data_IF_126395697845
#
_entry.id   IF_126395697845
#
_cell.length_a   1.000
_cell.length_b   1.000
_cell.length_c   1.000
_cell.angle_alpha   90.00
_cell.angle_beta   90.00
_cell.angle_gamma   90.00
#
_symmetry.space_group_name_H-M   'P 1'
#
loop_
_entity.id
_entity.type
_entity.pdbx_description
1 polymer ?
#
# COMPACT_ATOMS: atom_id res chain seq x y z
N UNK A 1 52.22 3.23 25.20
CA UNK A 1 51.89 4.44 23.84
C UNK A 1 51.43 3.53 23.00
N UNK A 2 52.23 2.67 22.35
CA UNK A 2 52.16 2.03 21.06
C UNK A 2 50.82 1.86 20.77
N UNK A 3 49.91 0.89 22.14
CA UNK A 3 48.77 0.11 22.35
C UNK A 3 47.89 0.94 22.74
N UNK A 4 47.71 2.43 23.04
CA UNK A 4 46.86 3.38 23.01
C UNK A 4 46.59 3.95 21.26
N UNK A 5 47.90 4.48 21.06
CA UNK A 5 47.73 4.97 19.55
C UNK A 5 47.69 3.66 17.87
N UNK A 6 47.63 2.49 18.39
CA UNK A 6 47.12 1.80 17.75
C UNK A 6 45.64 1.51 17.74
N UNK A 7 44.76 1.67 19.29
CA UNK A 7 43.54 1.77 19.32
C UNK A 7 42.96 2.95 19.02
N UNK A 8 44.01 4.03 18.83
CA UNK A 8 42.61 4.87 18.29
C UNK A 8 42.92 5.27 16.47
N UNK A 9 44.15 4.30 15.90
CA UNK A 9 43.79 3.83 15.09
C UNK A 9 42.57 2.88 14.63
N UNK A 10 42.62 2.01 15.14
CA UNK A 10 41.55 1.12 14.50
C UNK A 10 40.17 2.04 14.70
N UNK A 11 40.17 2.77 15.70
CA UNK A 11 38.69 3.25 16.29
C UNK A 11 38.46 4.48 14.91
N UNK A 12 39.28 5.42 14.34
CA UNK A 12 39.23 6.03 12.99
C UNK A 12 39.18 5.03 11.95
N UNK A 13 39.91 3.97 11.94
CA UNK A 13 39.44 2.87 10.69
C UNK A 13 38.32 2.74 10.95
N UNK A 14 37.37 2.22 11.79
CA UNK A 14 35.97 1.82 12.45
C UNK A 14 34.97 2.97 11.91
N UNK A 15 35.20 3.99 11.61
CA UNK A 15 34.54 5.18 11.37
C UNK A 15 33.73 5.19 10.20
N UNK A 16 32.68 5.26 10.27
CA UNK A 16 31.69 5.09 8.49
C UNK A 16 32.34 6.46 7.59
N UNK A 17 32.84 7.56 8.16
CA UNK A 17 33.63 8.00 6.98
C UNK A 17 34.67 7.91 6.74
N UNK A 18 35.46 6.30 6.48
CA UNK A 18 36.46 5.85 5.93
C UNK A 18 35.94 5.08 4.78
N UNK A 19 34.24 4.35 4.88
CA UNK A 19 33.86 3.21 3.81
C UNK A 19 32.57 3.96 3.28
N UNK A 20 32.85 5.27 3.53
CA UNK A 20 31.32 6.20 3.03
C UNK A 20 31.75 6.43 1.18
N UNK A 21 30.66 5.97 0.50
CA UNK A 21 30.88 5.79 -0.69
C UNK A 21 29.95 7.31 -1.22
N UNK A 22 30.28 7.62 -2.55
CA UNK A 22 29.37 8.80 -2.91
C UNK A 22 28.06 9.01 -3.32
N UNK A 23 27.79 6.99 -3.75
CA UNK A 23 26.32 6.54 -3.39
C UNK A 23 25.72 6.40 -2.33
N UNK A 24 26.51 6.46 -1.32
CA UNK A 24 26.07 6.55 0.77
C UNK A 24 25.68 8.27 0.55
N UNK A 25 25.97 8.73 0.40
CA UNK A 25 26.02 10.37 0.40
C UNK A 25 24.74 10.57 0.38
N UNK A 26 24.73 10.24 -1.35
CA UNK A 26 23.23 10.63 -2.11
C UNK A 26 22.15 9.42 -1.13
N UNK A 27 22.14 8.44 -0.94
CA UNK A 27 20.75 8.01 -0.57
C UNK A 27 20.72 8.52 1.04
N UNK A 28 21.77 9.37 1.87
CA UNK A 28 21.71 10.07 3.09
C UNK A 28 20.53 11.32 2.40
N UNK A 29 21.01 11.61 1.70
CA UNK A 29 20.07 12.91 0.90
C UNK A 29 19.04 12.89 0.98
N UNK A 30 19.12 11.88 0.10
CA UNK A 30 17.35 10.89 -0.29
C UNK A 30 16.67 10.56 1.18
N UNK A 31 17.32 9.94 1.74
CA UNK A 31 16.29 9.83 3.11
C UNK A 31 15.83 11.44 4.06
N UNK A 32 17.14 12.16 3.82
CA UNK A 32 16.78 13.60 4.54
C UNK A 32 15.80 14.15 3.93
N UNK A 33 15.71 14.07 2.44
CA UNK A 33 14.86 14.52 1.75
C UNK A 33 13.21 13.99 2.11
N UNK A 34 12.93 12.46 2.50
CA UNK A 34 12.48 11.84 2.85
C UNK A 34 11.11 11.74 4.50
N UNK A 35 12.43 12.19 5.07
CA UNK A 35 12.54 12.96 6.50
C UNK A 35 11.65 14.16 6.32
N UNK A 36 11.99 15.14 5.44
CA UNK A 36 11.36 16.39 5.34
C UNK A 36 9.98 16.45 4.67
N UNK A 37 10.15 15.28 3.95
CA UNK A 37 8.62 15.55 3.50
C UNK A 37 7.33 15.05 4.21
N UNK A 38 7.97 13.97 5.12
CA UNK A 38 6.69 13.27 6.03
C UNK A 38 7.02 14.52 7.56
N UNK A 39 8.20 14.99 8.07
CA UNK A 39 7.72 16.01 8.87
C UNK A 39 7.46 17.10 8.81
N UNK A 40 7.82 17.90 7.51
CA UNK A 40 7.50 19.21 7.08
C UNK A 40 5.96 19.39 6.64
N UNK A 41 6.01 18.40 5.46
CA UNK A 41 4.77 18.69 4.56
C UNK A 41 3.74 17.02 5.07
N UNK A 42 3.48 16.47 6.12
CA UNK A 42 3.05 15.80 6.52
C UNK A 42 2.62 14.36 5.89
N UNK A 43 3.17 13.70 4.75
CA UNK A 43 3.21 13.11 3.80
C UNK A 43 3.35 11.92 4.38
N UNK A 44 2.31 11.24 4.61
CA UNK A 44 2.65 9.23 5.28
C UNK A 44 3.68 9.20 6.50
N UNK A 45 3.39 9.96 7.56
CA UNK A 45 4.93 10.58 8.81
C UNK A 45 4.68 8.74 9.08
N UNK A 46 3.43 8.42 9.65
CA UNK A 46 3.64 7.37 9.98
C UNK A 46 4.65 6.05 9.88
N UNK A 47 4.43 5.67 8.31
CA UNK A 47 5.17 5.07 7.17
C UNK A 47 6.58 5.32 6.65
N UNK A 48 6.64 6.88 6.22
CA UNK A 48 7.72 7.11 5.34
C UNK A 48 8.90 7.89 6.82
N UNK A 49 8.64 8.25 8.15
CA UNK A 49 9.52 8.62 9.43
C UNK A 49 10.55 7.34 8.84
N UNK A 50 9.79 6.17 9.28
CA UNK A 50 10.46 5.41 10.02
C UNK A 50 11.15 4.35 8.42
N UNK A 51 10.73 4.45 7.51
CA UNK A 51 11.31 3.69 6.22
C UNK A 51 12.71 4.94 5.94
N UNK A 52 12.71 6.54 5.82
CA UNK A 52 13.79 6.93 5.73
C UNK A 52 14.97 7.31 6.74
N UNK A 53 14.47 6.67 7.90
CA UNK A 53 15.41 6.53 8.97
C UNK A 53 15.89 4.88 8.98
N UNK A 54 15.61 3.80 8.80
CA UNK A 54 16.03 2.58 8.01
C UNK A 54 16.86 2.86 6.95
N UNK A 55 16.64 3.50 5.98
CA UNK A 55 17.46 3.96 4.60
C UNK A 55 18.39 5.05 5.20
N UNK A 56 18.53 5.63 6.31
CA UNK A 56 19.68 6.12 6.72
C UNK A 56 20.41 5.34 7.21
N UNK A 57 20.46 4.88 8.07
CA UNK A 57 21.03 3.60 9.12
C UNK A 57 21.88 2.47 8.20
N UNK A 58 20.98 1.71 6.96
CA UNK A 58 21.50 0.67 5.89
C UNK A 58 23.03 1.87 5.11
N UNK A 59 22.67 3.12 4.93
CA UNK A 59 23.76 4.07 4.25
C UNK A 59 25.20 4.50 5.16
N UNK A 60 24.54 4.72 6.46
CA UNK A 60 26.10 4.69 7.42
C UNK A 60 26.54 3.32 8.04
N UNK A 61 25.97 2.36 8.09
CA UNK A 61 26.27 1.50 8.41
C UNK A 61 25.53 0.17 8.18
N UNK A 62 26.15 -0.45 6.43
CA UNK A 62 25.48 -1.96 5.78
C UNK A 62 25.57 -2.77 6.93
N UNK A 63 26.51 -3.17 7.63
CA UNK A 63 26.75 -4.22 8.05
C UNK A 63 25.41 -4.72 9.30
N UNK A 64 24.42 -3.19 9.60
CA UNK A 64 23.26 -3.24 10.52
C UNK A 64 22.22 -4.19 9.62
N UNK A 65 22.14 -5.03 8.22
CA UNK A 65 21.85 -5.84 7.23
C UNK A 65 21.84 -7.05 7.37
N UNK A 66 23.38 -7.19 7.69
CA UNK A 66 23.96 -8.72 7.56
C UNK A 66 23.44 -9.66 8.80
N UNK A 67 23.65 -10.64 8.71
CA UNK A 67 23.40 -11.66 9.22
C UNK A 67 23.85 -11.39 11.05
N UNK A 68 22.94 -11.12 11.77
CA UNK A 68 23.45 -10.76 13.19
C UNK A 68 23.07 -9.07 13.10
N UNK A 69 22.89 -8.61 12.36
CA UNK A 69 22.56 -7.29 12.45
C UNK A 69 20.72 -6.96 12.84
N UNK A 70 20.67 -6.05 13.78
CA UNK A 70 19.26 -5.67 13.92
C UNK A 70 18.46 -5.83 12.91
N UNK A 71 18.52 -5.00 12.14
CA UNK A 71 17.71 -4.86 10.70
C UNK A 71 17.17 -6.58 9.86
N UNK A 72 18.28 -6.48 9.58
CA UNK A 72 18.17 -8.28 9.27
C UNK A 72 17.23 -8.84 9.94
N UNK A 73 17.03 -9.17 11.40
CA UNK A 73 15.92 -9.76 11.60
C UNK A 73 14.36 -9.02 11.73
N UNK A 74 14.68 -7.52 11.58
CA UNK A 74 12.85 -7.28 11.46
C UNK A 74 13.17 -7.36 9.95
N UNK A 75 13.94 -7.49 8.50
CA UNK A 75 13.23 -8.16 6.99
C UNK A 75 13.25 -9.59 7.30
N UNK A 76 13.84 -10.36 7.99
CA UNK A 76 13.35 -11.41 7.95
C UNK A 76 11.32 -11.76 8.53
N UNK A 77 11.30 -10.89 8.79
CA UNK A 77 9.74 -10.57 9.14
C UNK A 77 8.71 -10.23 8.64
N UNK A 78 9.27 -9.78 7.01
CA UNK A 78 8.51 -9.09 6.20
C UNK A 78 8.84 -10.10 5.04
N UNK A 79 10.04 -10.84 4.68
CA UNK A 79 10.69 -11.92 4.05
C UNK A 79 9.26 -12.59 4.47
N UNK A 80 9.08 -13.51 5.44
CA UNK A 80 8.29 -14.52 5.62
C UNK A 80 7.02 -14.01 5.72
N UNK A 81 6.27 -12.77 5.28
CA UNK A 81 5.36 -12.12 4.84
C UNK A 81 4.63 -12.30 6.72
N UNK A 82 5.20 -11.85 7.53
CA UNK A 82 4.20 -11.78 9.24
C UNK A 82 3.94 -10.48 9.12
N UNK A 83 4.71 -9.48 8.51
CA UNK A 83 4.39 -8.02 8.95
C UNK A 83 3.30 -7.86 8.52
N UNK A 84 3.87 -8.00 7.01
CA UNK A 84 2.67 -7.83 5.87
C UNK A 84 1.04 -8.05 6.37
N UNK A 85 1.08 -9.51 7.13
CA UNK A 85 -0.31 -10.03 7.14
C UNK A 85 -0.64 -9.60 8.66
N UNK A 86 -0.19 -9.20 9.67
CA UNK A 86 -0.50 -8.02 10.82
C UNK A 86 -1.00 -6.92 10.33
N UNK A 87 -0.36 -5.98 9.58
CA UNK A 87 -0.75 -4.45 8.58
C UNK A 87 -2.39 -5.21 8.18
N UNK A 88 -3.11 -6.22 7.59
CA UNK A 88 -3.90 -6.33 7.21
C UNK A 88 -5.03 -6.92 8.40
N UNK A 89 -4.56 -7.40 9.50
CA UNK A 89 -5.52 -7.31 10.38
C UNK A 89 -5.87 -5.93 11.22
N UNK A 90 -4.53 -5.09 11.68
CA UNK A 90 -4.74 -3.93 11.61
C UNK A 90 -5.99 -2.94 11.06
N UNK A 91 -5.46 -2.97 9.67
CA UNK A 91 -6.50 -2.48 8.51
C UNK A 91 -8.07 -3.17 9.02
N UNK A 92 -7.93 -4.01 8.70
CA UNK A 92 -9.05 -4.92 9.07
C UNK A 92 -10.16 -4.19 9.98
N UNK A 93 -9.47 -4.18 11.57
CA UNK A 93 -10.07 -3.96 12.48
C UNK A 93 -10.51 -2.26 12.68
N UNK A 94 -9.61 -1.52 11.66
CA UNK A 94 -10.01 0.02 11.73
C UNK A 94 -11.02 0.12 10.67
N UNK A 95 -11.21 -0.58 9.78
CA UNK A 95 -12.20 -0.53 8.75
C UNK A 95 -13.25 -0.88 8.64
N UNK A 96 -14.61 0.24 8.02
CA UNK A 96 -15.79 -0.40 8.58
C UNK A 96 -16.32 -0.48 6.75
N UNK A 97 -16.22 -1.83 6.63
CA UNK A 97 -17.42 -2.42 5.12
C UNK A 97 -18.55 -2.32 5.38
N UNK A 98 -19.36 -1.59 6.39
CA UNK A 98 -20.80 -1.22 5.97
C UNK A 98 -21.47 -0.74 4.58
N UNK A 99 -20.28 0.34 4.10
CA UNK A 99 -20.40 0.94 3.18
C UNK A 99 -20.74 -0.04 1.70
N UNK A 100 -19.34 -0.90 2.03
CA UNK A 100 -19.43 -1.80 0.74
C UNK A 100 -20.95 -2.56 0.78
N UNK A 101 -21.26 -3.50 2.12
CA UNK A 101 -22.33 -4.45 2.42
C UNK A 101 -23.65 -3.85 1.90
N UNK A 102 -23.56 -2.35 2.21
CA UNK A 102 -24.53 -1.59 1.64
C UNK A 102 -24.78 -1.65 0.18
N UNK A 103 -23.80 -1.52 -0.24
CA UNK A 103 -23.68 -1.24 -1.70
C UNK A 103 -22.93 -2.15 -2.39
N UNK A 104 -23.02 -3.57 -2.86
CA UNK A 104 -21.99 -4.22 -3.28
C UNK A 104 -21.98 -4.25 -4.48
N UNK A 105 -22.72 -3.01 -5.44
CA UNK A 105 -21.81 -3.13 -7.01
C UNK A 105 -20.88 -2.10 -6.78
N UNK A 106 -20.47 -1.35 -5.46
CA UNK A 106 -18.96 -1.16 -5.35
C UNK A 106 -17.72 -2.23 -5.26
N UNK A 107 -17.86 -3.55 -5.54
CA UNK A 107 -17.23 -4.41 -5.54
C UNK A 107 -16.78 -4.05 -7.27
N UNK A 108 -17.63 -4.09 -8.00
CA UNK A 108 -17.01 -3.75 -9.61
C UNK A 108 -16.33 -2.42 -9.72
N UNK A 109 -15.98 -1.37 -9.25
CA UNK A 109 -15.21 -0.30 -8.76
C UNK A 109 -13.88 -0.59 -8.29
N UNK A 110 -13.91 -1.24 -7.69
CA UNK A 110 -12.39 -1.77 -6.73
C UNK A 110 -12.03 -2.71 -7.94
N UNK A 111 -12.71 -3.58 -8.69
CA UNK A 111 -12.10 -4.73 -9.63
C UNK A 111 -11.64 -3.46 -10.78
N UNK A 112 -12.53 -3.05 -11.19
CA UNK A 112 -11.85 -1.63 -12.13
C UNK A 112 -10.75 -0.92 -11.92
N UNK A 113 -10.37 -0.38 -10.80
CA UNK A 113 -9.04 -0.16 -10.30
C UNK A 113 -8.30 -1.10 -10.19
N UNK A 114 -8.26 -2.09 -10.23
CA UNK A 114 -7.02 -3.03 -10.43
C UNK A 114 -6.44 -3.35 -11.12
N UNK A 115 -7.07 -2.47 -12.46
CA UNK A 115 -6.75 -2.81 -14.16
C UNK A 115 -5.06 -2.35 -14.00
N UNK A 116 -4.77 -1.29 -12.89
CA UNK A 116 -3.76 -0.85 -12.72
C UNK A 116 -2.32 -1.80 -12.44
N UNK A 117 -2.79 -2.56 -11.69
CA UNK A 117 -1.55 -4.00 -11.93
C UNK A 117 -1.88 -4.73 -12.52
N UNK A 118 -2.46 -5.00 -13.48
CA UNK A 118 -2.15 -5.73 -15.25
C UNK A 118 -1.77 -4.11 -15.98
N UNK A 119 -1.86 -3.12 -15.90
CA UNK A 119 -0.90 -2.24 -17.09
C UNK A 119 0.58 -2.40 -16.04
N UNK A 120 0.97 -2.21 -15.03
CA UNK A 120 2.26 -2.43 -14.39
C UNK A 120 2.93 -3.69 -14.69
N UNK A 121 2.01 -4.70 -14.83
CA UNK A 121 2.73 -6.29 -14.74
C UNK A 121 3.42 -6.09 -16.20
N UNK A 122 2.60 -5.77 -17.69
CA UNK A 122 2.71 -5.93 -18.82
C UNK A 122 3.92 -4.90 -19.10
N UNK A 123 3.64 -3.39 -18.67
CA UNK A 123 4.81 -2.47 -18.31
C UNK A 123 6.04 -2.97 -17.99
N UNK A 124 6.11 -3.96 -16.78
CA UNK A 124 7.26 -4.53 -16.06
C UNK A 124 8.12 -5.29 -16.92
N UNK A 125 6.99 -6.40 -17.99
CA UNK A 125 7.33 -7.06 -18.66
C UNK A 125 8.29 -6.64 -20.42
N UNK A 126 7.64 -5.46 -20.65
CA UNK A 126 8.27 -4.38 -21.53
C UNK A 126 9.27 -3.87 -21.20
N UNK A 127 9.34 -3.88 -19.98
CA UNK A 127 10.84 -2.89 -19.53
C UNK A 127 11.79 -4.05 -19.14
N UNK A 128 11.67 -5.09 -19.49
CA UNK A 128 12.17 -6.44 -19.16
C UNK A 128 12.77 -6.83 -18.17
N UNK A 129 12.04 -6.69 -16.73
CA UNK A 129 11.72 -7.43 -15.69
C UNK A 129 11.46 -9.16 -15.99
N UNK A 130 11.66 -10.27 -15.16
CA UNK A 130 11.11 -11.32 -15.50
C UNK A 130 9.56 -11.42 -14.93
N UNK A 131 9.15 -12.49 -15.19
CA UNK A 131 7.82 -12.81 -14.66
C UNK A 131 7.72 -12.43 -13.17
N UNK A 132 8.45 -13.00 -12.08
CA UNK A 132 8.28 -12.79 -10.94
C UNK A 132 8.31 -11.49 -10.49
N UNK A 133 9.64 -10.46 -10.87
CA UNK A 133 9.71 -9.25 -10.47
C UNK A 133 8.75 -8.98 -10.98
N UNK A 134 8.20 -8.82 -12.37
CA UNK A 134 6.89 -7.99 -12.75
C UNK A 134 5.78 -8.17 -11.99
N UNK A 135 5.38 -9.30 -11.36
CA UNK A 135 4.04 -9.71 -10.53
C UNK A 135 4.46 -9.10 -9.32
N UNK A 136 5.42 -9.07 -8.66
CA UNK A 136 5.69 -8.35 -8.04
C UNK A 136 5.65 -6.70 -7.66
N UNK A 137 6.64 -5.77 -8.96
CA UNK A 137 6.40 -4.59 -9.26
C UNK A 137 4.63 -4.37 -9.55
N UNK A 138 4.09 -4.99 -10.12
CA UNK A 138 2.69 -4.74 -10.45
C UNK A 138 1.80 -3.97 -9.86
N UNK A 139 1.59 -5.06 -7.88
CA UNK A 139 0.72 -4.55 -7.06
C UNK A 139 0.90 -2.51 -6.92
N UNK A 140 1.87 -2.50 -6.93
CA UNK A 140 1.86 -0.71 -6.66
C UNK A 140 0.83 -0.09 -7.32
N UNK A 141 0.41 -0.44 -8.72
CA UNK A 141 -0.86 -0.25 -9.20
C UNK A 141 -2.23 -0.05 -8.71
N UNK A 142 -2.20 -1.22 -7.50
CA UNK A 142 -3.07 -1.15 -6.63
C UNK A 142 -2.98 0.17 -5.31
N UNK A 143 -1.66 0.60 -5.48
CA UNK A 143 -1.78 1.49 -3.83
C UNK A 143 -1.66 1.26 -2.91
N UNK A 144 -1.27 -0.25 -2.84
CA UNK A 144 -1.02 -1.13 -1.43
C UNK A 144 0.18 -1.80 -1.10
N UNK A 145 0.98 -0.97 -0.24
CA UNK A 145 2.58 -1.17 -0.08
C UNK A 145 2.31 -2.11 0.55
N UNK A 146 1.82 -2.53 1.59
CA UNK A 146 1.90 -3.79 2.55
C UNK A 146 1.77 -5.37 1.24
N UNK A 147 0.17 -5.35 0.42
CA UNK A 147 0.60 -6.17 -0.05
C UNK A 147 1.39 -6.02 -1.91
N UNK A 148 2.18 -4.82 -1.85
CA UNK A 148 3.60 -5.35 -2.79
C UNK A 148 4.78 -5.64 -2.13
N UNK A 149 5.06 -5.79 -0.58
CA UNK A 149 6.45 -6.38 0.15
C UNK A 149 5.72 -7.70 0.03
N UNK A 150 4.46 -8.41 0.70
CA UNK A 150 4.26 -9.44 0.63
C UNK A 150 4.16 -10.35 -0.48
N UNK A 151 3.94 -9.95 -1.63
CA UNK A 151 4.32 -10.36 -2.75
C UNK A 151 5.73 -10.47 -3.36
N UNK A 152 6.34 -9.93 -3.19
CA UNK A 152 7.75 -9.49 -3.76
C UNK A 152 8.23 -10.78 -2.71
N UNK A 153 8.18 -10.37 -1.33
CA UNK A 153 8.81 -11.60 -0.16
C UNK A 153 8.59 -12.89 -1.07
N UNK A 154 7.27 -13.41 -0.91
CA UNK A 154 6.46 -14.53 -1.18
C UNK A 154 7.25 -14.94 -2.88
N UNK A 155 7.59 -14.01 -3.59
CA UNK A 155 7.92 -14.46 -4.90
C UNK A 155 9.55 -14.87 -4.76
N UNK A 156 10.45 -14.23 -4.33
CA UNK A 156 11.48 -14.46 -3.75
C UNK A 156 12.35 -13.16 -4.33
N UNK A 157 11.67 -11.80 -4.11
CA UNK A 157 11.86 -10.92 -5.56
C UNK A 157 13.08 -10.00 -4.35
N UNK A 158 13.60 -10.20 -3.37
CA UNK A 158 14.32 -9.73 -1.87
C UNK A 158 14.84 -8.09 -2.30
N UNK A 159 15.58 -8.56 -3.85
CA UNK A 159 16.94 -7.32 -4.26
C UNK A 159 15.50 -5.94 -5.06
N UNK A 160 14.70 -6.11 -5.11
CA UNK A 160 13.78 -4.96 -5.64
C UNK A 160 12.93 -4.68 -4.66
N UNK A 161 12.24 -5.57 -3.16
CA UNK A 161 11.59 -5.52 -2.28
C UNK A 161 11.85 -3.77 -1.91
N UNK A 162 12.34 -3.13 -1.86
CA UNK A 162 13.08 -1.91 -1.31
C UNK A 162 12.43 -0.75 -2.08
N UNK A 163 12.86 -0.85 -3.16
CA UNK A 163 12.59 -0.02 -4.30
C UNK A 163 10.58 0.28 -4.45
N UNK A 164 10.49 -1.24 -4.73
CA UNK A 164 9.00 -1.59 -4.67
C UNK A 164 8.24 -0.86 -3.74
N UNK A 165 8.85 -0.91 -2.15
CA UNK A 165 8.00 -0.43 -1.22
C UNK A 165 8.00 1.15 -0.74
N UNK A 166 9.20 1.57 -1.25
CA UNK A 166 9.61 2.72 -1.32
C UNK A 166 8.60 3.61 -2.44
N UNK A 167 8.38 3.09 -3.61
CA UNK A 167 7.60 3.39 -4.61
C UNK A 167 6.10 3.61 -3.97
N UNK A 168 5.75 2.09 -3.72
CA UNK A 168 4.07 2.26 -3.55
C UNK A 168 3.66 3.30 -2.27
N UNK A 169 4.87 3.18 -1.00
CA UNK A 169 4.38 4.16 -0.18
C UNK A 169 4.16 5.43 -0.44
N UNK A 170 5.50 5.74 -1.40
CA UNK A 170 6.05 6.95 -2.04
C UNK A 170 4.42 7.64 -2.17
N UNK A 171 3.55 6.49 -3.49
CA UNK A 171 2.53 7.25 -4.05
C UNK A 171 1.22 7.04 -3.50
N UNK A 172 1.29 6.47 -2.05
CA UNK A 172 0.14 6.44 -1.47
C UNK A 172 -0.25 7.81 -0.45
N UNK A 173 1.73 7.77 0.00
CA UNK A 173 1.10 9.87 0.09
C UNK A 173 0.99 10.59 -1.05
N UNK A 174 1.00 10.53 -1.97
CA UNK A 174 0.90 11.26 -3.01
C UNK A 174 -0.21 10.98 -3.55
N UNK A 175 -1.24 10.27 -3.19
CA UNK A 175 -2.39 10.16 -3.68
C UNK A 175 -3.45 11.28 -3.93
N UNK A 176 -3.12 12.24 -2.44
CA UNK A 176 -4.05 13.67 -2.45
C UNK A 176 -3.68 14.54 -3.55
N UNK A 177 -2.92 14.30 -4.39
CA UNK A 177 -1.87 15.35 -5.48
C UNK A 177 -1.91 15.03 -6.94
N UNK A 178 -1.90 13.20 -7.01
CA UNK A 178 -2.03 12.76 -8.08
C UNK A 178 -3.37 12.72 -8.86
N UNK A 179 -4.65 12.00 -8.15
CA UNK A 179 -5.89 11.43 -8.20
C UNK A 179 -6.69 13.03 -8.73
N UNK A 180 -6.17 14.11 -8.19
CA UNK A 180 -7.31 15.12 -8.76
C UNK A 180 -7.46 16.04 -10.05
N UNK A 181 -6.30 15.93 -10.69
CA UNK A 181 -6.09 15.70 -12.29
C UNK A 181 -6.83 14.77 -12.58
N UNK A 182 -6.45 14.03 -12.83
CA UNK A 182 -6.87 12.68 -13.36
C UNK A 182 -8.58 12.77 -12.97
N UNK A 183 -9.40 12.29 -12.07
CA UNK A 183 -10.57 12.63 -11.64
C UNK A 183 -10.74 14.11 -12.66
N UNK A 184 -10.68 15.29 -12.61
CA UNK A 184 -10.83 16.39 -13.07
C UNK A 184 -10.94 16.63 -14.66
N UNK A 185 -10.00 15.68 -15.38
CA UNK A 185 -9.69 15.30 -16.68
C UNK A 185 -10.94 14.17 -16.94
N UNK A 186 -11.51 13.54 -16.18
CA UNK A 186 -12.02 12.50 -17.24
C UNK A 186 -13.72 12.87 -16.43
N UNK A 187 -14.04 13.66 -15.84
CA UNK A 187 -15.26 13.79 -15.33
C UNK A 187 -15.66 15.17 -16.09
N UNK A 188 -16.73 15.41 -16.44
CA UNK A 188 -17.66 16.58 -16.17
C UNK A 188 -18.13 17.26 -14.99
N UNK A 189 -18.12 18.58 -15.28
CA UNK A 189 -18.68 19.65 -14.10
C UNK A 189 -19.76 18.81 -13.61
N UNK A 190 -20.47 18.63 -14.46
CA UNK A 190 -22.01 17.93 -14.32
C UNK A 190 -21.72 16.41 -13.56
N UNK A 191 -21.41 15.71 -14.31
CA UNK A 191 -21.16 14.18 -13.52
C UNK A 191 -20.33 14.52 -11.76
N UNK A 192 -19.75 15.26 -12.10
CA UNK A 192 -19.06 15.50 -10.28
C UNK A 192 -20.14 16.28 -9.62
N UNK A 193 -21.39 16.91 -9.88
CA UNK A 193 -22.01 17.49 -9.31
C UNK A 193 -23.07 16.39 -8.79
N UNK A 194 -23.23 15.26 -9.42
CA UNK A 194 -24.52 14.21 -9.18
C UNK A 194 -24.64 13.74 -7.14
N UNK A 195 -25.32 13.98 -6.73
CA UNK A 195 -26.08 12.99 -5.72
C UNK A 195 -26.36 11.83 -5.40
N UNK A 196 -25.49 11.22 -4.68
CA UNK A 196 -25.97 9.77 -4.72
C UNK A 196 -27.07 9.54 -3.17
N UNK A 197 -27.74 8.74 -3.62
CA UNK A 197 -29.04 8.25 -2.50
C UNK A 197 -28.28 7.92 -1.39
N UNK A 198 -29.06 8.08 -0.08
CA UNK A 198 -28.34 7.60 1.21
C UNK A 198 -28.22 6.11 1.08
N UNK A 199 -27.13 5.87 1.36
CA UNK A 199 -27.06 4.36 1.86
C UNK A 199 -27.97 3.76 2.40
N UNK A 200 -28.34 2.29 2.55
CA UNK A 200 -29.24 1.68 2.92
C UNK A 200 -28.90 0.99 4.44
N UNK A 201 -29.47 1.46 5.54
CA UNK A 201 -28.69 0.68 6.90
C UNK A 201 -28.51 -1.06 7.01
N UNK A 202 -27.11 -0.91 7.35
CA UNK A 202 -26.84 -2.36 7.40
C UNK A 202 -26.79 -2.71 9.35
N UNK A 203 -27.75 -4.24 8.95
CA UNK A 203 -27.36 -5.16 10.32
C UNK A 203 -26.34 -5.06 10.62
N UNK A 204 -26.70 -5.13 12.52
CA UNK A 204 -24.76 -6.26 13.02
C UNK A 204 -24.69 -7.22 12.71
N UNK A 205 -26.16 -8.29 12.29
CA UNK A 205 -25.58 -9.40 11.73
C UNK A 205 -25.16 -9.48 10.02
N UNK A 206 -25.26 -8.84 9.42
CA UNK A 206 -24.66 -8.71 8.08
C UNK A 206 -23.40 -7.99 8.31
N UNK A 207 -23.42 -7.24 9.30
CA UNK A 207 -21.75 -6.87 9.51
C UNK A 207 -20.97 -7.64 9.86
N UNK A 208 -21.62 -8.88 11.14
CA UNK A 208 -20.50 -10.02 11.52
C UNK A 208 -20.00 -11.53 10.71
N UNK A 209 -21.70 -11.44 9.54
CA UNK A 209 -21.19 -12.56 8.88
C UNK A 209 -20.63 -11.96 7.28
N UNK A 210 -20.21 -10.69 7.38
CA UNK A 210 -19.88 -10.54 6.13
C UNK A 210 -17.83 -10.71 6.20
N UNK A 211 -17.05 -10.96 7.52
CA UNK A 211 -15.92 -11.09 6.75
C UNK A 211 -15.79 -13.04 7.43
N UNK A 212 -16.63 -13.13 7.63
CA UNK A 212 -16.39 -14.55 7.56
C UNK A 212 -16.94 -15.29 6.27
N UNK A 213 -18.04 -14.58 5.56
CA UNK A 213 -18.03 -15.09 4.24
C UNK A 213 -17.47 -15.04 3.08
N UNK A 214 -16.43 -13.78 3.07
CA UNK A 214 -15.32 -13.42 2.49
C UNK A 214 -14.31 -14.11 2.64
N UNK A 215 -13.95 -14.95 4.12
CA UNK A 215 -12.52 -15.59 4.13
C UNK A 215 -13.29 -16.71 3.67
N UNK A 216 -14.06 -17.30 4.14
CA UNK A 216 -14.53 -18.57 3.54
C UNK A 216 -14.47 -18.58 1.95
N UNK A 217 -15.53 -17.73 1.43
CA UNK A 217 -15.20 -17.95 -0.46
C UNK A 217 -14.03 -17.77 -1.12
N UNK A 218 -13.10 -16.35 -0.82
CA UNK A 218 -12.26 -16.21 -0.78
C UNK A 218 -11.05 -17.24 -1.22
N UNK A 219 -11.14 -17.93 0.02
CA UNK A 219 -10.31 -19.06 0.34
C UNK A 219 -10.65 -20.43 -0.22
N UNK A 220 -11.49 -20.34 -0.34
CA UNK A 220 -11.85 -21.69 -1.15
C UNK A 220 -11.61 -21.42 -2.57
N UNK A 221 -12.06 -20.54 -3.05
CA UNK A 221 -11.31 -20.45 -4.52
C UNK A 221 -10.19 -20.04 -4.53
N UNK A 222 -8.97 -19.45 -3.37
CA UNK A 222 -8.09 -19.22 -4.08
C UNK A 222 -7.48 -19.13 -2.71
N UNK A 223 -7.16 -20.14 -2.29
CA UNK A 223 -6.10 -20.45 -0.98
C UNK A 223 -4.90 -19.42 -0.60
N UNK A 224 -4.39 -19.57 -1.43
CA UNK A 224 -3.24 -17.90 -1.58
C UNK A 224 -3.29 -16.91 -1.02
N UNK A 225 -4.44 -16.68 -1.11
CA UNK A 225 -4.86 -15.11 -0.54
C UNK A 225 -5.32 -14.87 1.21
N UNK A 226 -5.11 -16.77 1.53
CA UNK A 226 -5.85 -16.57 3.21
C UNK A 226 -5.16 -15.72 4.25
N UNK A 227 -3.34 -15.80 4.13
CA UNK A 227 -2.80 -15.20 5.06
C UNK A 227 -3.03 -13.68 5.10
N UNK A 228 -3.66 -12.76 3.88
CA UNK A 228 -4.03 -11.36 3.95
C UNK A 228 -5.39 -11.25 3.88
N UNK A 229 -6.01 -12.30 2.97
CA UNK A 229 -7.81 -11.68 3.03
C UNK A 229 -8.03 -11.96 4.57
N UNK A 230 -7.67 -13.24 5.05
CA UNK A 230 -8.11 -14.00 6.24
C UNK A 230 -7.50 -12.97 7.55
N UNK A 231 -6.69 -12.58 7.69
CA UNK A 231 -6.13 -11.69 8.70
C UNK A 231 -7.10 -10.05 8.68
N UNK A 232 -7.12 -9.48 7.36
CA UNK A 232 -7.97 -8.48 6.91
C UNK A 232 -9.45 -8.66 7.53
N UNK A 233 -10.76 -9.64 7.98
CA UNK A 233 -11.72 -9.97 8.09
C UNK A 233 -11.45 -10.48 9.32
N UNK A 234 -10.07 -11.39 10.23
CA UNK A 234 -10.17 -11.31 11.19
C UNK A 234 -10.15 -10.10 12.20
N UNK A 235 -9.06 -9.04 11.51
CA UNK A 235 -9.41 -8.05 12.45
C UNK A 235 -11.16 -7.24 12.05
N UNK A 236 -11.76 -7.09 11.11
CA UNK A 236 -13.21 -7.10 10.93
C UNK A 236 -14.01 -7.20 12.24
N UNK A 237 -13.89 -8.89 11.97
CA UNK A 237 -14.74 -9.24 12.83
C UNK A 237 -14.69 -8.95 14.28
N UNK A 238 -12.85 -9.11 14.65
CA UNK A 238 -12.81 -8.40 15.99
C UNK A 238 -13.80 -7.13 16.30
N UNK A 239 -13.94 -5.60 15.31
CA UNK A 239 -14.31 -4.89 15.29
C UNK A 239 -16.17 -4.68 15.01
N UNK A 240 -16.68 -5.82 14.76
CA UNK A 240 -17.90 -5.95 14.18
C UNK A 240 -18.60 -6.63 15.04
N UNK A 241 -17.65 -7.57 16.00
CA UNK A 241 -18.46 -8.63 16.96
C UNK A 241 -18.59 -8.03 18.08
N UNK A 242 -18.29 -7.03 18.30
CA UNK A 242 -18.53 -6.28 19.78
C UNK A 242 -17.72 -6.95 20.98
N UNK A 243 -17.40 -8.22 20.88
CA UNK A 243 -17.55 -8.79 22.36
C UNK A 243 -15.68 -8.83 22.55
N UNK A 244 -15.11 -8.27 21.83
CA UNK A 244 -13.78 -8.67 21.88
C UNK A 244 -12.92 -7.32 21.93
N UNK A 245 -13.45 -6.23 22.32
CA UNK A 245 -12.98 -4.55 21.87
C UNK A 245 -11.80 -4.40 22.25
N UNK A 246 -10.99 -5.36 23.13
CA UNK A 246 -9.10 -4.28 23.85
C UNK A 246 -8.20 -5.35 22.63
N UNK A 247 -9.02 -6.61 21.75
CA UNK A 247 -8.14 -7.35 20.55
C UNK A 247 -8.65 -5.97 19.44
N UNK A 248 -9.52 -5.38 19.17
CA UNK A 248 -9.52 -4.36 18.40
C UNK A 248 -8.85 -3.35 18.36
N UNK A 249 -8.83 -3.24 19.46
CA UNK A 249 -7.85 -1.55 20.29
C UNK A 249 -6.87 -2.34 19.91
N UNK A 250 -6.21 -3.27 20.45
CA UNK A 250 -4.92 -3.84 20.02
C UNK A 250 -4.19 -3.82 19.00
N UNK A 251 -5.80 -4.41 17.89
CA UNK A 251 -4.84 -4.32 16.48
C UNK A 251 -5.00 -3.43 15.88
N UNK A 252 -5.42 -2.41 15.89
CA UNK A 252 -5.94 -0.88 15.39
C UNK A 252 -5.01 -0.29 15.56
N UNK A 253 -4.29 -0.49 17.04
CA UNK A 253 -3.54 1.15 17.40
C UNK A 253 -2.19 0.33 17.81
N UNK A 254 -1.86 -0.39 18.76
CA UNK A 254 -0.71 -0.80 19.28
C UNK A 254 -0.02 -1.81 18.60
N UNK A 255 -1.15 -2.73 17.98
CA UNK A 255 -0.04 -3.70 17.37
C UNK A 255 0.19 -3.05 15.85
N UNK A 256 -0.45 -2.42 15.48
CA UNK A 256 -0.46 -1.57 13.57
C UNK A 256 1.21 -0.82 13.86
N UNK A 257 1.07 -0.03 14.92
CA UNK A 257 2.45 0.94 15.09
C UNK A 257 3.23 0.38 15.50
N UNK A 258 3.43 -1.12 16.37
CA UNK A 258 4.46 -1.99 16.47
C UNK A 258 5.12 -2.55 15.22
N UNK A 259 3.80 -2.81 14.35
CA UNK A 259 4.38 -3.69 12.92
C UNK A 259 5.00 -2.55 11.97
N UNK A 260 4.39 -1.37 11.89
CA UNK A 260 5.10 0.22 11.07
C UNK A 260 6.07 0.17 11.45
N UNK A 261 6.69 0.18 12.64
CA UNK A 261 7.86 0.93 13.03
C UNK A 261 8.91 -0.18 12.50
N UNK A 262 8.54 -1.92 12.76
CA UNK A 262 9.26 -2.86 12.22
C UNK A 262 9.39 -2.85 10.52
N UNK A 263 8.65 -2.92 10.22
CA UNK A 263 8.06 -2.49 8.52
C UNK A 263 8.70 -1.85 7.81
N UNK A 264 8.74 -0.54 8.44
CA UNK A 264 9.11 0.65 7.94
C UNK A 264 10.80 0.65 7.92
N UNK A 265 11.21 0.37 9.20
CA UNK A 265 12.38 0.16 9.66
C UNK A 265 13.58 -0.62 8.57
N UNK A 266 13.34 -1.59 8.42
CA UNK A 266 13.22 -3.15 7.75
C UNK A 266 13.32 -2.46 5.92
N UNK A 267 12.21 -2.04 5.49
CA UNK A 267 12.43 -1.67 4.38
C UNK A 267 13.17 -0.33 3.92
N UNK A 268 13.03 0.54 4.83
CA UNK A 268 14.28 1.34 4.30
C UNK A 268 15.49 0.86 4.36
N UNK A 269 15.81 -0.05 5.38
CA UNK A 269 17.19 -0.62 5.42
C UNK A 269 17.19 -1.54 4.12
N UNK A 270 16.18 -2.01 3.33
CA UNK A 270 17.11 -2.56 1.99
C UNK A 270 17.08 -1.81 0.88
N UNK A 271 16.93 -0.19 1.14
CA UNK A 271 17.32 0.91 0.02
C UNK A 271 18.85 1.04 0.43
N UNK A 272 19.70 0.48 0.55
CA UNK A 272 21.36 0.75 0.55
C UNK A 272 21.82 1.48 -0.57
N UNK A 273 22.50 2.24 -1.22
CA UNK A 273 23.34 2.97 -2.43
C UNK A 273 23.29 1.86 -3.63
N UNK A 274 23.25 0.70 -3.71
CA UNK A 274 23.64 -0.41 -4.63
C UNK A 274 22.76 -0.81 -4.46
N UNK A 275 21.85 -1.32 -3.66
CA UNK A 275 20.47 -1.73 -4.37
C UNK A 275 19.24 -0.44 -4.64
N UNK A 276 19.61 0.89 -4.71
CA UNK A 276 18.56 1.56 -4.81
C UNK A 276 18.74 2.58 -6.04
N UNK A 277 20.25 2.80 -6.19
CA UNK A 277 21.15 4.10 -7.36
C UNK A 277 20.98 2.66 -8.27
N UNK A 278 20.11 2.52 -8.97
CA UNK A 278 20.13 1.32 -10.12
C UNK A 278 19.07 2.04 -11.03
N UNK A 279 19.22 1.34 -12.50
CA UNK A 279 18.34 1.49 -13.41
C UNK A 279 16.52 0.69 -13.49
N UNK A 280 17.14 -0.56 -12.32
CA UNK A 280 15.71 -1.22 -12.45
C UNK A 280 15.08 -0.27 -11.51
N UNK A 281 15.05 0.29 -9.98
CA UNK A 281 14.41 1.11 -9.19
C UNK A 281 13.93 2.44 -10.08
N UNK A 282 14.71 3.11 -10.74
CA UNK A 282 14.46 4.13 -11.73
C UNK A 282 12.88 3.46 -12.61
N UNK A 283 13.18 2.46 -13.27
CA UNK A 283 11.93 2.01 -13.86
C UNK A 283 10.26 1.44 -12.94
N UNK A 284 10.85 0.86 -11.78
CA UNK A 284 9.87 0.75 -10.82
C UNK A 284 9.41 1.83 -10.31
N UNK A 285 9.92 3.18 -10.12
CA UNK A 285 9.38 4.28 -9.78
C UNK A 285 8.45 5.31 -11.05
N UNK A 286 8.65 5.02 -11.96
CA UNK A 286 8.07 5.80 -13.62
C UNK A 286 6.85 4.75 -13.60
N UNK A 287 7.06 3.25 -13.93
CA UNK A 287 5.67 2.50 -13.83
C UNK A 287 4.72 2.61 -12.99
N UNK A 288 5.34 2.33 -11.58
CA UNK A 288 4.36 2.43 -10.59
C UNK A 288 3.22 3.44 -10.56
N UNK A 289 4.40 4.99 -10.89
CA UNK A 289 3.24 5.97 -10.80
C UNK A 289 2.57 6.15 -12.08
N UNK A 290 2.71 5.57 -13.02
CA UNK A 290 1.98 5.84 -14.60
C UNK A 290 1.00 4.20 -13.92
N UNK A 291 1.17 3.34 -13.05
CA UNK A 291 0.23 2.42 -13.34
C UNK A 291 -1.09 2.64 -12.23
N UNK A 292 -0.61 3.29 -11.40
CA UNK A 292 -1.06 4.42 -10.24
C UNK A 292 -2.56 5.53 -11.59
N UNK A 293 -1.79 5.76 -12.07
CA UNK A 293 -2.42 6.67 -13.12
C UNK A 293 -3.84 6.28 -13.61
N UNK A 294 -3.26 5.03 -14.37
CA UNK A 294 -3.89 3.87 -15.00
C UNK A 294 -5.28 3.62 -13.84
N UNK A 295 -5.15 3.03 -13.27
CA UNK A 295 -5.87 2.03 -12.12
C UNK A 295 -6.89 3.35 -11.43
N UNK A 296 -6.25 4.42 -11.24
CA UNK A 296 -7.42 5.42 -10.93
C UNK A 296 -8.22 5.85 -12.10
N UNK A 297 -7.87 6.47 -13.33
CA UNK A 297 -8.63 6.58 -14.50
C UNK A 297 -9.74 4.99 -15.07
N UNK A 298 -9.16 4.03 -14.68
CA UNK A 298 -9.96 2.85 -15.04
C UNK A 298 -11.17 2.90 -14.12
N UNK A 299 -10.89 3.23 -12.63
CA UNK A 299 -11.65 3.05 -11.68
C UNK A 299 -12.45 4.63 -12.19
N UNK A 300 -12.00 5.67 -12.41
CA UNK A 300 -12.98 6.59 -12.86
C UNK A 300 -13.95 6.71 -14.35
N UNK A 301 -13.36 5.68 -14.78
CA UNK A 301 -14.06 5.39 -16.03
C UNK A 301 -14.99 4.23 -16.73
N UNK A 302 -14.84 3.54 -15.30
CA UNK A 302 -15.59 2.39 -14.78
C UNK A 302 -16.87 2.90 -13.75
N UNK A 303 -17.09 4.50 -13.20
CA UNK A 303 -17.75 4.87 -12.57
C UNK A 303 -18.97 5.65 -13.48
N UNK A 304 -18.05 6.37 -14.92
CA UNK A 304 -18.53 6.86 -15.81
C UNK A 304 -19.98 5.43 -16.51
N UNK A 305 -19.20 4.39 -16.88
CA UNK A 305 -19.87 3.32 -17.15
C UNK A 305 -20.87 3.22 -16.75
N UNK A 306 -20.92 3.20 -15.22
CA UNK A 306 -21.71 2.96 -13.96
C UNK A 306 -22.60 4.29 -14.30
N UNK A 307 -22.22 5.22 -13.91
CA UNK A 307 -23.45 6.40 -13.96
C UNK A 307 -24.04 6.33 -15.31
N UNK A 308 -24.06 5.74 -16.46
CA UNK A 308 -24.45 5.82 -17.71
C UNK A 308 -25.86 4.79 -17.33
N UNK A 309 -25.43 3.67 -16.80
CA UNK A 309 -26.07 2.37 -16.66
C UNK A 309 -27.31 2.77 -15.81
N UNK A 310 -27.18 3.34 -14.70
CA UNK A 310 -28.13 3.93 -13.53
C UNK A 310 -28.63 5.12 -13.70
N UNK A 311 -28.25 6.15 -15.03
CA UNK A 311 -28.86 6.90 -15.08
C UNK A 311 -28.73 8.27 -14.67
N UNK A 312 -27.69 8.17 -14.05
CA UNK A 312 -27.32 9.46 -13.21
C UNK A 312 -27.22 9.37 -11.95
N UNK A 313 -27.46 7.70 -11.17
CA UNK A 313 -27.71 7.56 -9.89
C UNK A 313 -26.59 7.21 -9.37
N UNK A 314 -25.22 6.99 -9.94
CA UNK A 314 -23.95 7.52 -9.32
C UNK A 314 -23.08 8.05 -9.82
N UNK A 315 -22.34 8.36 -8.94
CA UNK A 315 -20.91 9.64 -9.28
C UNK A 315 -19.94 8.78 -9.73
N UNK A 316 -19.16 8.99 -10.55
CA UNK A 316 -18.20 8.61 -11.11
C UNK A 316 -16.98 8.68 -10.04
N UNK A 317 -16.89 10.01 -9.65
CA UNK A 317 -15.91 10.41 -8.84
C UNK A 317 -15.53 9.46 -7.78
N UNK A 318 -16.28 8.28 -7.35
CA UNK A 318 -16.29 7.29 -6.28
C UNK A 318 -15.51 5.89 -6.85
N UNK A 319 -15.35 5.82 -8.17
CA UNK A 319 -14.60 5.20 -9.03
C UNK A 319 -12.81 5.28 -8.77
N UNK A 320 -12.31 6.64 -8.63
CA UNK A 320 -10.96 6.80 -7.99
C UNK A 320 -10.89 6.30 -6.84
N UNK A 321 -11.76 5.84 -6.08
CA UNK A 321 -11.20 5.16 -4.74
C UNK A 321 -11.17 3.93 -4.86
N UNK A 322 -11.20 3.00 -5.77
CA UNK A 322 -11.15 1.53 -6.06
C UNK A 322 -9.74 1.46 -6.04
N UNK A 323 -8.88 2.19 -5.82
CA UNK A 323 -7.66 2.45 -5.19
C UNK A 323 -7.71 1.48 -3.99
N UNK A 324 -6.12 0.98 -3.34
CA UNK A 324 -6.23 0.22 -2.04
C UNK A 324 -5.81 1.27 -1.09
N UNK A 325 -5.95 2.64 -1.20
CA UNK A 325 -5.11 3.55 -0.34
C UNK A 325 -6.09 3.89 0.91
N UNK A 326 -6.38 3.33 1.68
CA UNK A 326 -7.84 3.19 2.66
C UNK A 326 -7.34 4.46 3.78
N UNK A 327 -8.14 5.56 4.15
CA UNK A 327 -8.94 5.83 3.75
C UNK A 327 -8.52 7.22 3.32
N UNK A 328 -7.62 7.31 1.75
CA UNK A 328 -7.48 8.52 1.68
C UNK A 328 -7.90 8.90 0.09
N UNK A 329 -8.13 7.85 -0.58
CA UNK A 329 -8.48 7.48 -2.06
C UNK A 329 -10.37 7.83 -1.94
N UNK A 330 -10.84 7.41 -0.96
CA UNK A 330 -12.11 7.78 -0.79
C UNK A 330 -12.55 9.34 -0.46
N UNK A 331 -11.17 10.14 0.31
CA UNK A 331 -11.26 11.55 0.79
C UNK A 331 -10.52 12.43 0.33
N UNK A 332 -10.02 11.97 -0.91
CA UNK A 332 -9.97 12.55 -2.28
C UNK A 332 -11.01 12.53 -3.49
N UNK A 333 -11.48 11.52 -3.13
CA UNK A 333 -13.23 11.64 -4.12
C UNK A 333 -14.51 12.74 -3.32
N UNK A 334 -14.25 12.62 -2.21
CA UNK A 334 -15.15 13.48 -1.64
C UNK A 334 -14.89 14.82 -1.51
N UNK A 335 -13.45 15.09 -1.50
CA UNK A 335 -12.67 17.22 -1.70
C UNK A 335 -13.15 17.05 -3.21
N UNK A 336 -12.84 16.39 -4.13
CA UNK A 336 -12.86 16.42 -5.63
C UNK A 336 -14.60 16.91 -5.67
N UNK A 337 -15.65 16.17 -5.36
CA UNK A 337 -17.15 16.10 -5.12
C UNK A 337 -17.21 17.62 -4.34
N UNK A 338 -16.68 17.85 -3.38
CA UNK A 338 -17.10 19.03 -2.88
C UNK A 338 -16.68 20.35 -3.43
N UNK A 339 -15.27 20.18 -3.88
CA UNK A 339 -14.79 21.32 -5.10
C UNK A 339 -16.16 21.92 -6.08
N UNK A 340 -16.74 20.71 -6.67
CA UNK A 340 -17.48 21.02 -7.26
C UNK A 340 -19.36 21.49 -7.15
N UNK A 341 -19.57 21.06 -5.90
CA UNK A 341 -21.24 21.50 -4.94
C UNK A 341 -20.44 20.96 -3.41
N UNK A 342 -20.09 22.03 -2.98
CA UNK A 342 -19.86 21.39 -1.35
C UNK A 342 -21.32 21.07 -0.11
N UNK A 343 -22.36 20.72 -1.18
CA UNK A 343 -23.12 20.09 0.00
C UNK A 343 -23.35 18.51 -0.58
N UNK A 344 -22.39 18.20 -1.43
CA UNK A 344 -22.33 16.95 -2.21
C UNK A 344 -21.32 15.79 -1.26
N UNK A 345 -22.15 14.88 -0.08
CA UNK A 345 -21.23 14.06 0.30
C UNK A 345 -21.59 12.80 -0.35
N UNK A 346 -19.87 12.57 -0.89
CA UNK A 346 -19.71 11.24 -1.37
C UNK A 346 -18.64 10.62 -0.44
N UNK A 347 -18.17 10.86 0.50
CA UNK A 347 -17.27 9.97 1.41
C UNK A 347 -17.90 8.46 1.48
N UNK A 348 -19.06 8.20 1.95
CA UNK A 348 -19.18 6.86 2.04
C UNK A 348 -19.75 5.99 1.22
N UNK A 349 -20.27 6.73 0.16
CA UNK A 349 -20.22 6.08 -1.44
C UNK A 349 -18.84 5.82 -1.63
N UNK A 350 -17.75 6.30 -1.41
CA UNK A 350 -16.35 6.22 -1.77
C UNK A 350 -15.45 5.29 -1.12
N UNK A 351 -16.25 5.09 0.47
CA UNK A 351 -15.64 3.87 1.13
C UNK A 351 -15.54 2.81 0.51
N UNK A 352 -17.07 2.03 0.03
CA UNK A 352 -17.41 1.19 -0.59
C UNK A 352 -16.05 0.70 -1.64
N UNK A 353 -16.07 1.48 -2.60
CA UNK A 353 -14.57 1.39 -3.63
C UNK A 353 -13.55 0.62 -3.18
N UNK A 354 -13.31 1.89 -2.26
CA UNK A 354 -11.69 1.80 -1.60
C UNK A 354 -11.80 0.44 -1.00
N UNK A 355 -12.69 0.44 -0.09
CA UNK A 355 -12.51 -1.03 0.70
C UNK A 355 -12.91 -2.55 0.05
N UNK A 356 -13.36 -2.33 -1.55
CA UNK A 356 -13.42 -3.62 -2.20
C UNK A 356 -11.82 -3.37 -2.98
N UNK A 357 -11.21 -2.74 -3.45
CA UNK A 357 -9.72 -2.13 -3.56
C UNK A 357 -8.65 -3.03 -2.70
N UNK A 358 -9.03 -3.32 -1.57
CA UNK A 358 -8.19 -3.83 -0.70
C UNK A 358 -8.32 -5.02 -1.05
N UNK A 359 -9.38 -5.83 -0.73
CA UNK A 359 -9.67 -7.15 -1.03
C UNK A 359 -9.14 -7.19 -2.60
N UNK A 360 -9.41 -6.87 -3.17
CA UNK A 360 -9.13 -6.84 -5.04
C UNK A 360 -7.39 -6.88 -4.79
N UNK A 361 -6.28 -6.24 -4.25
CA UNK A 361 -5.03 -6.29 -4.43
C UNK A 361 -4.76 -7.30 -3.64
N UNK A 362 -5.18 -7.73 -2.54
CA UNK A 362 -4.77 -9.06 -2.20
C UNK A 362 -5.07 -10.60 -2.76
N UNK A 363 -6.44 -10.28 -3.76
CA UNK A 363 -7.04 -11.44 -4.41
C UNK A 363 -5.95 -11.46 -5.69
N UNK A 364 -5.38 -10.46 -6.13
CA UNK A 364 -4.17 -10.14 -7.21
C UNK A 364 -3.33 -10.71 -6.86
N UNK A 365 -2.46 -10.40 -6.08
CA UNK A 365 -1.22 -11.37 -4.99
C UNK A 365 -1.85 -12.44 -4.92
N UNK A 366 -2.87 -12.95 -4.42
CA UNK A 366 -2.56 -14.80 -4.41
C UNK A 366 -2.79 -15.19 -5.19
N UNK A 367 -3.31 -14.61 -6.88
CA UNK A 367 -3.91 -15.14 -8.19
C UNK A 367 -2.22 -15.35 -8.93
N UNK A 368 -1.51 -13.96 -8.47
CA UNK A 368 0.29 -13.91 -9.01
C UNK A 368 0.81 -15.53 -8.30
N UNK A 369 0.53 -15.72 -6.99
CA UNK A 369 1.21 -16.87 -6.39
C UNK A 369 0.52 -18.15 -6.51
N UNK A 370 -0.54 -18.33 -6.99
CA UNK A 370 -1.19 -19.29 -7.74
C UNK A 370 -0.49 -19.89 -8.76
N UNK A 371 -0.28 -18.83 -9.84
CA UNK A 371 0.08 -19.19 -11.18
C UNK A 371 1.77 -19.08 -11.47
N UNK A 372 2.48 -18.82 -10.02
CA UNK A 372 3.48 -19.18 -9.88
C UNK A 372 4.12 -20.40 -9.25
N UNK A 373 2.72 -21.25 -8.93
CA UNK A 373 2.89 -21.97 -7.90
C UNK A 373 3.77 -21.82 -6.24
N UNK A 374 3.00 -20.77 -6.04
CA UNK A 374 4.54 -20.59 -4.53
C UNK A 374 2.95 -20.46 -3.68
N UNK A 375 3.10 -21.36 -2.32
CA UNK A 375 2.36 -21.10 -1.10
C UNK A 375 2.59 -20.34 -0.13
#
# INVERSE_FOLDING_TARGET
>A
MSYIISTLGNLIDQTAFMSMTVGNIIMILVAFLFLYLSIAKGFEPLLLVPIAFGMLLVNIYPDIMAEGGLLHYFYLLDEWAILPSLIFLGVGAMTDFGPLIANPKSFLLGAAAQFGIFVAYFGAIALGFNDKAAAAVSIIGGADGPTSIFLAGKLGQSAIMGPIAVAAYSYMSLVPIIQPPIMKLLTTEKERKIKMAQLRPVSKLEKILFPIVVTVVVSLILPTTAPLVGMLMLGNLFRESGVVRQLTDTAANALMYIVVILLGTSVGATTSAEAFLNMATIKIVILGLLAFCFGTAAGVLFGKLMCVVTHGEVNPLIGSAGVSAVPMAARVSQKVGAEADPTNFLLMHAMGPNVAGVIGTAVAAGTFMAIFGVK
#
